data_IF_351962699506
#
_entry.id   IF_351962699506
#
_cell.length_a   1.000
_cell.length_b   1.000
_cell.length_c   1.000
_cell.angle_alpha   90.00
_cell.angle_beta   90.00
_cell.angle_gamma   90.00
#
_symmetry.space_group_name_H-M   'P 1'
#
loop_
_entity.id
_entity.type
_entity.pdbx_description
1 polymer ?
#
# COMPACT_ATOMS: atom_id res chain seq x y z
N UNK A 1 -3.52 -10.71 7.53
CA UNK A 1 -2.77 -10.56 6.94
C UNK A 1 -3.66 -10.69 5.40
N UNK A 2 -3.18 -9.97 4.12
CA UNK A 2 -3.34 -10.26 2.97
C UNK A 2 -2.73 -9.97 1.86
N UNK A 3 -2.54 -10.45 0.78
CA UNK A 3 -1.78 -10.91 -0.64
C UNK A 3 -2.58 -9.35 -1.34
N UNK A 4 -1.45 -8.34 -1.74
CA UNK A 4 -1.95 -7.53 -2.79
C UNK A 4 -1.10 -6.51 -3.71
N UNK A 5 -1.49 -6.61 -4.86
CA UNK A 5 -0.82 -6.09 -5.53
C UNK A 5 -0.88 -4.12 -5.45
N UNK A 6 0.52 -3.40 -5.35
CA UNK A 6 0.74 -2.25 -5.32
C UNK A 6 0.00 -1.35 -6.53
N UNK A 7 -0.88 -0.69 -6.45
CA UNK A 7 -1.55 0.38 -7.64
C UNK A 7 -1.20 1.79 -7.83
N UNK A 8 -0.57 2.03 -6.58
CA UNK A 8 -0.56 3.52 -6.46
C UNK A 8 0.40 3.37 -5.28
N UNK A 9 0.77 5.07 -5.21
CA UNK A 9 1.01 5.45 -4.07
C UNK A 9 0.64 7.15 -3.94
N UNK A 10 0.64 7.78 -2.54
CA UNK A 10 0.32 9.39 -2.49
C UNK A 10 1.03 9.18 -1.57
N UNK A 11 1.37 10.58 -1.12
CA UNK A 11 2.40 11.21 -0.05
C UNK A 11 1.25 12.29 0.42
N UNK A 12 0.75 11.90 2.36
CA UNK A 12 0.57 12.38 2.78
C UNK A 12 1.52 13.42 3.56
N UNK A 13 0.61 14.27 3.44
CA UNK A 13 1.64 16.24 4.63
C UNK A 13 0.74 15.74 5.69
N UNK A 14 1.66 15.77 6.76
CA UNK A 14 1.12 15.96 8.13
C UNK A 14 1.76 17.69 8.16
N UNK A 15 0.86 18.47 9.06
CA UNK A 15 1.31 19.79 9.10
C UNK A 15 1.65 19.76 10.72
N UNK A 16 1.89 18.58 11.28
CA UNK A 16 2.62 18.43 12.59
C UNK A 16 4.50 18.02 12.25
N UNK A 17 4.91 19.12 12.46
CA UNK A 17 6.38 19.54 12.59
C UNK A 17 7.46 18.42 12.88
N UNK A 18 6.61 16.71 13.38
CA UNK A 18 7.33 15.61 14.04
C UNK A 18 7.30 14.96 13.01
N UNK A 19 6.68 14.76 11.76
CA UNK A 19 6.66 14.05 10.77
C UNK A 19 6.65 14.87 9.45
N UNK A 20 7.93 14.89 8.54
CA UNK A 20 7.50 15.33 7.25
C UNK A 20 7.01 14.54 6.33
N UNK A 21 6.16 13.73 6.21
CA UNK A 21 5.21 13.28 5.19
C UNK A 21 5.13 12.21 5.51
N UNK A 22 4.25 10.98 5.04
CA UNK A 22 4.61 9.67 4.81
C UNK A 22 4.15 9.12 3.50
N UNK A 23 4.86 8.53 3.41
CA UNK A 23 4.14 7.60 1.63
C UNK A 23 2.88 6.46 1.92
N UNK A 24 2.20 6.28 1.15
CA UNK A 24 1.23 5.70 1.43
C UNK A 24 1.31 4.60 -0.13
N UNK A 25 0.76 3.43 0.18
CA UNK A 25 1.23 2.71 -1.00
C UNK A 25 -0.89 2.34 -1.19
N UNK A 26 -1.28 2.27 -1.90
CA UNK A 26 -2.69 1.95 -2.44
C UNK A 26 -2.58 0.61 -3.27
N UNK A 27 -3.21 -0.35 -2.39
CA UNK A 27 -2.84 -1.92 -2.60
C UNK A 27 -3.81 -2.33 -3.06
N UNK A 28 -4.39 -2.87 -3.79
CA UNK A 28 -5.67 -3.82 -4.50
C UNK A 28 -5.05 -5.01 -4.19
N UNK A 29 -6.16 -5.73 -3.03
CA UNK A 29 -6.22 -7.14 -2.64
C UNK A 29 -6.62 -7.68 -4.01
N UNK A 30 -5.55 -8.93 -4.12
CA UNK A 30 -5.77 -10.29 -4.88
C UNK A 30 -5.14 -11.44 -4.62
N UNK A 31 -6.00 -12.45 -4.93
CA UNK A 31 -6.20 -14.01 -4.55
C UNK A 31 -4.90 -14.57 -4.46
N UNK A 32 -4.67 -15.83 -4.80
CA UNK A 32 -3.65 -16.94 -5.15
C UNK A 32 -3.06 -16.45 -6.57
N UNK A 33 -3.66 -16.03 -7.34
CA UNK A 33 -3.73 -16.65 -8.69
C UNK A 33 -3.42 -14.74 -8.91
N UNK A 34 -3.10 -13.94 -7.92
CA UNK A 34 -2.95 -12.28 -8.50
C UNK A 34 -4.21 -12.07 -9.13
N UNK A 35 -5.38 -12.50 -8.91
CA UNK A 35 -6.57 -11.87 -9.44
C UNK A 35 -6.95 -10.86 -8.91
N UNK A 36 -7.43 -9.94 -8.72
CA UNK A 36 -8.10 -8.80 -7.84
C UNK A 36 -9.21 -9.33 -7.39
N UNK A 37 -9.19 -9.05 -6.16
CA UNK A 37 -10.49 -9.28 -5.37
C UNK A 37 -10.65 -7.85 -4.22
N UNK A 38 -11.77 -8.32 -3.86
CA UNK A 38 -11.83 -7.35 -2.45
C UNK A 38 -11.82 -6.08 -2.84
N UNK A 39 -11.26 -5.09 -1.69
CA UNK A 39 -11.33 -3.86 -1.93
C UNK A 39 -9.83 -3.32 -1.99
N UNK A 40 -9.88 -2.27 -2.19
CA UNK A 40 -8.59 -1.42 -2.02
C UNK A 40 -7.95 -1.53 -0.23
N UNK A 41 -6.82 -1.40 0.09
CA UNK A 41 -6.09 -1.29 1.36
C UNK A 41 -5.26 0.19 1.03
N UNK A 42 -5.12 0.91 2.25
CA UNK A 42 -4.08 1.85 2.18
C UNK A 42 -2.95 1.66 3.69
N UNK A 43 -2.07 1.67 3.33
CA UNK A 43 -0.75 0.94 4.10
C UNK A 43 -0.10 1.94 3.87
N UNK A 44 1.01 1.87 5.02
CA UNK A 44 2.44 2.88 5.04
C UNK A 44 3.30 1.68 4.66
N UNK A 45 3.90 2.61 3.37
CA UNK A 45 5.06 2.03 3.10
C UNK A 45 6.24 2.17 3.63
N UNK A 46 6.92 0.85 4.28
CA UNK A 46 8.07 0.51 5.16
C UNK A 46 9.24 -0.12 4.16
N UNK A 47 8.58 -0.50 2.71
CA UNK A 47 9.94 -1.35 2.40
C UNK A 47 9.80 -0.66 1.08
N UNK A 48 9.42 0.47 1.16
CA UNK A 48 9.73 0.99 -0.69
C UNK A 48 9.55 0.03 -1.58
N UNK A 49 8.31 -0.79 -1.35
CA UNK A 49 7.57 -0.78 -2.97
C UNK A 49 7.21 -0.44 -3.85
N UNK A 50 7.29 -0.68 -5.47
CA UNK A 50 7.14 -0.15 -6.25
C UNK A 50 5.61 -0.11 -7.05
N UNK A 51 5.03 0.45 -7.97
CA UNK A 51 4.12 0.22 -8.31
C UNK A 51 3.97 -1.04 -9.56
N UNK A 52 2.95 -2.53 -9.33
CA UNK A 52 3.40 -3.67 -9.49
C UNK A 52 3.76 -4.50 -8.74
N UNK A 53 3.99 -3.99 -7.96
CA UNK A 53 4.50 -5.31 -7.01
C UNK A 53 3.40 -5.81 -6.06
N UNK A 54 3.72 -6.90 -5.59
CA UNK A 54 2.95 -7.93 -4.66
C UNK A 54 3.63 -8.17 -3.61
N UNK A 55 2.61 -7.40 -2.99
CA UNK A 55 3.20 -7.63 -1.01
C UNK A 55 2.02 -8.22 -0.84
N UNK A 56 2.72 -8.41 0.99
CA UNK A 56 1.92 -8.60 2.16
C UNK A 56 1.25 -7.64 3.00
N UNK A 57 0.47 -7.34 3.05
CA UNK A 57 0.10 -6.20 4.32
C UNK A 57 -0.31 -7.09 5.22
N UNK A 58 0.09 -7.00 6.41
CA UNK A 58 -0.18 -6.96 7.90
C UNK A 58 -1.78 -6.42 8.15
N UNK A 59 -2.67 -6.95 8.84
CA UNK A 59 -4.05 -6.20 9.16
C UNK A 59 -4.46 -6.49 10.68
#
# INVERSE_FOLDING_TARGET
>A
MLLGRVIGSVWATCKDDSIEGLKLLVVQEVDLKLKSIGSFVVAVDTVQAGVGEIVLVAK
#
